data_IF_168863949808
#
_entry.id   IF_168863949808
#
_cell.length_a   1.000
_cell.length_b   1.000
_cell.length_c   1.000
_cell.angle_alpha   90.00
_cell.angle_beta   90.00
_cell.angle_gamma   90.00
#
_symmetry.space_group_name_H-M   'P 1'
#
loop_
_entity.id
_entity.type
_entity.pdbx_description
1 polymer ?
#
# COMPACT_ATOMS: atom_id res chain seq x y z
N UNK A 1 -12.09 -52.21 9.50
CA UNK A 1 -13.58 -51.21 8.16
C UNK A 1 -13.90 -50.55 9.54
N UNK A 2 -12.84 -49.26 9.03
CA UNK A 2 -13.22 -48.32 10.00
C UNK A 2 -12.35 -46.79 8.94
N UNK A 3 -12.99 -46.24 8.09
CA UNK A 3 -12.41 -44.78 7.41
C UNK A 3 -12.03 -43.63 8.86
N UNK A 4 -10.89 -43.51 8.41
CA UNK A 4 -10.43 -42.33 9.11
C UNK A 4 -9.87 -40.98 8.25
N UNK A 5 -11.06 -40.42 7.10
CA UNK A 5 -10.75 -39.27 6.77
C UNK A 5 -11.47 -38.21 7.96
N UNK A 6 -9.50 -37.43 8.50
CA UNK A 6 -9.87 -36.20 8.46
C UNK A 6 -8.29 -35.34 8.29
N UNK A 7 -8.31 -34.24 7.87
CA UNK A 7 -7.71 -33.19 8.01
C UNK A 7 -6.11 -32.93 7.52
N UNK A 8 -6.11 -32.74 5.95
CA UNK A 8 -5.08 -31.58 5.47
C UNK A 8 -4.90 -30.45 6.73
N UNK A 9 -3.65 -29.99 6.84
CA UNK A 9 -3.34 -28.64 7.79
C UNK A 9 -4.18 -27.31 6.85
N UNK A 10 -4.93 -27.08 7.62
CA UNK A 10 -5.50 -25.57 6.95
C UNK A 10 -4.53 -24.45 7.06
N UNK A 11 -3.59 -24.54 6.74
CA UNK A 11 -2.58 -23.25 6.56
C UNK A 11 -2.95 -22.64 5.59
N UNK A 12 -4.07 -21.40 5.94
CA UNK A 12 -4.37 -20.33 5.76
C UNK A 12 -3.99 -20.03 4.04
N UNK A 13 -5.59 -20.19 3.71
CA UNK A 13 -6.17 -19.58 2.77
C UNK A 13 -6.39 -17.88 2.96
N UNK A 14 -6.10 -17.63 3.30
CA UNK A 14 -5.92 -15.76 3.59
C UNK A 14 -6.00 -15.35 2.10
N UNK A 15 -6.78 -14.34 1.91
CA UNK A 15 -6.98 -13.49 0.55
C UNK A 15 -5.15 -12.91 0.46
N UNK A 16 -4.31 -13.39 -0.09
CA UNK A 16 -2.91 -12.68 -0.67
C UNK A 16 -3.28 -11.82 -1.17
N UNK A 17 -3.16 -10.66 -0.98
CA UNK A 17 -3.63 -9.18 -1.48
C UNK A 17 -3.38 -8.99 -2.81
N UNK A 18 -5.14 -7.88 -3.41
CA UNK A 18 -5.36 -7.76 -4.74
C UNK A 18 -3.74 -8.40 -5.83
N UNK A 19 -4.24 -10.05 -6.53
CA UNK A 19 -2.82 -10.28 -7.12
C UNK A 19 -3.61 -9.62 -8.72
N UNK A 20 -4.59 -9.05 -8.78
CA UNK A 20 -4.62 -8.42 -10.17
C UNK A 20 -4.22 -7.19 -9.96
N UNK A 21 -4.15 -6.12 -8.92
CA UNK A 21 -3.27 -4.71 -8.41
C UNK A 21 -2.02 -5.13 -9.18
N UNK A 22 -1.48 -6.55 -8.22
CA UNK A 22 0.19 -6.66 -8.60
C UNK A 22 0.16 -6.78 -9.75
N UNK A 23 -0.40 -7.93 -10.36
CA UNK A 23 0.07 -8.19 -12.00
C UNK A 23 -0.49 -6.67 -12.66
N UNK A 24 -1.41 -5.72 -12.72
CA UNK A 24 -1.49 -4.21 -12.86
C UNK A 24 -0.25 -3.58 -13.15
N UNK A 25 0.04 -3.46 -12.06
CA UNK A 25 1.56 -2.98 -11.36
C UNK A 25 2.34 -3.45 -12.20
N UNK A 26 2.99 -4.58 -12.14
CA UNK A 26 4.19 -5.46 -13.38
C UNK A 26 4.16 -5.05 -14.88
N UNK A 27 2.50 -5.20 -15.09
CA UNK A 27 2.31 -5.16 -16.48
C UNK A 27 2.69 -3.72 -16.69
N UNK A 28 2.13 -2.59 -15.64
CA UNK A 28 2.32 -1.26 -16.46
C UNK A 28 3.81 -0.71 -16.58
N UNK A 29 4.70 -1.08 -15.39
CA UNK A 29 5.84 -1.15 -15.71
C UNK A 29 6.95 -1.66 -17.08
N UNK A 30 6.46 -2.66 -17.18
CA UNK A 30 7.41 -3.73 -18.57
C UNK A 30 6.85 -3.12 -19.91
N UNK A 31 5.31 -2.24 -19.66
CA UNK A 31 5.32 -1.26 -20.88
C UNK A 31 5.65 -0.02 -21.06
N UNK A 32 6.60 0.58 -19.83
CA UNK A 32 7.29 1.47 -20.03
C UNK A 32 6.43 2.94 -19.22
N UNK A 33 5.12 2.50 -18.92
CA UNK A 33 4.85 3.24 -17.71
C UNK A 33 5.48 3.62 -16.62
N UNK A 34 6.05 5.04 -16.16
CA UNK A 34 6.57 5.50 -15.26
C UNK A 34 6.42 4.87 -13.96
N UNK A 35 6.74 4.25 -12.84
CA UNK A 35 6.69 3.35 -11.59
C UNK A 35 5.68 4.12 -11.08
N UNK A 36 6.32 5.07 -10.78
CA UNK A 36 5.35 6.15 -9.55
C UNK A 36 3.85 6.06 -10.07
N UNK A 37 3.59 6.49 -11.12
CA UNK A 37 2.00 6.45 -11.51
C UNK A 37 1.22 4.95 -11.77
N UNK A 38 1.98 3.99 -12.07
CA UNK A 38 1.78 2.67 -12.22
C UNK A 38 1.21 2.43 -10.92
N UNK A 39 2.38 2.73 -9.46
CA UNK A 39 2.05 2.91 -8.30
C UNK A 39 0.68 3.09 -7.64
N UNK A 40 0.74 4.41 -7.85
CA UNK A 40 -0.76 5.35 -7.42
C UNK A 40 -1.89 4.82 -8.05
N UNK A 41 -1.74 4.59 -9.30
CA UNK A 41 -2.68 3.56 -9.97
C UNK A 41 -3.92 2.38 -9.25
N UNK A 42 -2.20 1.81 -8.94
CA UNK A 42 -2.33 0.25 -8.14
C UNK A 42 -3.19 0.53 -7.10
N UNK A 43 -2.24 1.74 -5.93
CA UNK A 43 -2.99 2.18 -4.87
C UNK A 43 -4.56 2.39 -4.90
N UNK A 44 -5.14 2.58 -6.10
CA UNK A 44 -6.44 3.05 -6.03
C UNK A 44 -7.22 1.85 -6.55
N UNK A 45 -6.60 0.90 -6.96
CA UNK A 45 -7.39 -0.28 -7.82
C UNK A 45 -7.34 -1.48 -5.82
N UNK A 46 -6.21 -1.26 -5.18
CA UNK A 46 -5.63 -2.50 -4.47
C UNK A 46 -6.90 -2.03 -3.10
N UNK A 47 -8.20 -3.09 -3.24
CA UNK A 47 -8.96 -3.86 -2.19
C UNK A 47 -9.21 -3.84 -0.72
N UNK A 48 -8.11 -4.30 -0.51
CA UNK A 48 -7.26 -4.88 0.58
C UNK A 48 -7.15 -4.06 2.32
N UNK A 49 -8.38 -3.64 3.18
CA UNK A 49 -8.16 -2.79 4.35
C UNK A 49 -6.52 -3.55 4.80
N UNK A 50 -6.50 -5.07 5.31
CA UNK A 50 -5.57 -5.63 5.90
C UNK A 50 -4.83 -7.00 5.37
N UNK A 51 -4.25 -7.50 5.46
CA UNK A 51 -3.77 -8.67 5.09
C UNK A 51 -2.82 -9.22 5.69
N UNK A 52 -2.21 -10.52 5.92
CA UNK A 52 -1.26 -11.46 6.60
C UNK A 52 -0.66 -12.07 5.02
N UNK A 53 0.65 -11.24 5.25
CA UNK A 53 1.82 -11.42 4.31
C UNK A 53 3.08 -11.57 4.99
N UNK A 54 3.70 -12.83 4.96
CA UNK A 54 4.99 -13.58 5.09
C UNK A 54 4.94 -13.71 6.72
N UNK A 55 3.43 -13.92 7.15
CA UNK A 55 3.40 -14.15 8.64
C UNK A 55 3.01 -12.77 9.50
N UNK A 56 3.39 -11.78 8.83
CA UNK A 56 3.05 -10.45 9.48
C UNK A 56 1.86 -10.09 8.97
N UNK A 57 0.91 -9.04 10.23
CA UNK A 57 -0.37 -8.60 9.73
C UNK A 57 -0.29 -6.99 9.15
N UNK A 58 -0.68 -6.47 7.99
CA UNK A 58 -0.49 -5.66 7.59
C UNK A 58 -1.83 -4.79 7.81
N UNK A 59 -1.82 -3.42 8.41
CA UNK A 59 -3.20 -2.56 8.31
C UNK A 59 -2.81 -1.70 7.25
N UNK A 60 -3.18 -1.67 6.53
CA UNK A 60 -2.90 -0.60 5.64
C UNK A 60 -4.14 0.62 5.65
N UNK A 61 -5.60 0.21 6.41
CA UNK A 61 -6.56 1.01 6.34
C UNK A 61 -7.07 0.99 7.47
N UNK A 62 -6.95 2.01 8.69
CA UNK A 62 -7.54 1.88 10.21
C UNK A 62 -8.68 2.52 9.87
N UNK A 63 -9.44 1.58 10.72
CA UNK A 63 -10.79 1.86 11.15
C UNK A 63 -11.99 2.19 9.98
N UNK A 64 -11.58 2.01 8.31
CA UNK A 64 -11.90 2.51 7.62
C UNK A 64 -11.58 4.08 6.67
N UNK A 65 -10.85 4.79 7.86
CA UNK A 65 -11.25 6.23 7.64
C UNK A 65 -9.88 6.60 7.78
N UNK A 66 -8.15 6.23 8.29
CA UNK A 66 -7.40 6.58 7.91
C UNK A 66 -6.14 5.44 7.09
N UNK A 67 -5.90 6.13 5.88
CA UNK A 67 -4.89 5.29 5.04
C UNK A 67 -3.88 5.47 4.97
N UNK A 68 -2.78 4.62 5.56
CA UNK A 68 -1.38 4.66 4.86
C UNK A 68 -0.86 4.30 3.50
N UNK A 69 -0.60 5.00 2.78
CA UNK A 69 -0.82 4.81 1.23
C UNK A 69 0.66 4.62 1.27
N UNK A 70 1.27 4.99 2.18
CA UNK A 70 3.28 4.78 1.95
C UNK A 70 3.10 3.12 2.48
N UNK A 71 2.59 2.76 3.59
CA UNK A 71 3.07 1.54 4.02
C UNK A 71 2.06 0.14 2.83
N UNK A 72 0.97 0.56 2.11
CA UNK A 72 0.71 0.02 1.11
C UNK A 72 1.73 -0.08 -0.07
N UNK A 73 2.63 1.22 -0.39
CA UNK A 73 3.69 1.24 -1.57
C UNK A 73 4.52 0.20 -0.80
N UNK A 74 5.14 0.25 -0.21
CA UNK A 74 5.95 -0.63 0.67
C UNK A 74 5.95 -2.03 0.42
N UNK A 75 4.60 -2.50 0.55
CA UNK A 75 4.30 -3.85 0.12
C UNK A 75 4.28 -4.01 -1.42
N UNK A 76 3.42 -3.23 -2.40
CA UNK A 76 3.70 -3.14 -3.66
C UNK A 76 5.01 -3.15 -4.68
N UNK A 77 5.88 -2.37 -4.02
CA UNK A 77 7.12 -1.87 -4.45
C UNK A 77 7.98 -3.77 -4.35
N UNK A 78 7.70 -4.12 -2.93
CA UNK A 78 8.33 -5.54 -2.78
C UNK A 78 8.09 -6.83 -3.78
N UNK A 79 6.46 -6.20 -4.10
CA UNK A 79 6.24 -7.65 -5.25
C UNK A 79 6.64 -7.41 -6.65
N UNK A 80 7.59 -6.17 -6.86
CA UNK A 80 7.90 -6.43 -8.08
C UNK A 80 9.52 -5.69 -8.14
N UNK A 81 10.17 -6.61 -6.84
CA UNK A 81 11.54 -5.71 -6.59
C UNK A 81 12.07 -6.30 -7.57
N UNK A 82 13.07 -5.56 -8.45
CA UNK A 82 14.05 -5.60 -8.98
C UNK A 82 13.78 -4.94 -10.58
N UNK A 83 12.25 -3.86 -10.55
CA UNK A 83 11.95 -3.17 -11.73
C UNK A 83 12.03 -2.17 -11.43
N UNK A 84 12.49 -1.34 -9.90
CA UNK A 84 12.47 -0.37 -9.65
C UNK A 84 14.02 0.25 -9.38
N UNK A 85 13.84 1.58 -9.58
CA UNK A 85 15.18 2.21 -9.27
C UNK A 85 15.26 2.30 -7.33
N UNK A 86 16.11 1.95 -7.23
CA UNK A 86 16.32 1.25 -5.61
C UNK A 86 16.82 2.64 -4.85
N UNK A 87 17.85 3.27 -5.49
CA UNK A 87 17.64 5.16 -4.91
C UNK A 87 15.89 5.40 -4.95
N UNK A 88 15.96 5.40 -5.69
CA UNK A 88 14.32 6.25 -6.08
C UNK A 88 13.19 5.81 -5.07
N UNK A 89 13.18 3.97 -5.15
CA UNK A 89 12.01 3.45 -4.05
C UNK A 89 12.77 3.78 -2.53
N UNK A 90 13.60 3.68 -1.89
CA UNK A 90 14.17 4.30 -0.74
C UNK A 90 13.87 5.96 -0.44
N UNK A 91 14.41 6.75 -1.33
CA UNK A 91 13.67 7.99 -1.26
C UNK A 91 12.09 8.47 -0.84
N UNK A 92 11.29 7.61 -1.86
CA UNK A 92 9.93 7.58 -1.36
C UNK A 92 9.17 6.86 -0.15
N UNK A 93 9.73 5.56 0.16
CA UNK A 93 9.14 4.95 1.15
C UNK A 93 9.81 5.53 2.68
N UNK A 94 10.90 5.85 2.66
CA UNK A 94 11.59 6.44 3.69
C UNK A 94 11.96 8.12 4.34
N UNK A 95 11.48 8.98 3.15
CA UNK A 95 11.79 9.87 2.83
C UNK A 95 10.55 10.99 2.44
N UNK A 96 9.66 10.02 2.09
CA UNK A 96 8.19 10.70 1.39
C UNK A 96 8.63 11.56 0.03
N UNK A 97 9.89 11.16 -0.39
CA UNK A 97 10.36 11.79 -1.46
C UNK A 97 9.76 11.31 -2.71
N UNK A 98 8.94 11.91 -3.54
CA UNK A 98 8.18 11.48 -4.72
C UNK A 98 9.63 11.55 -6.00
N UNK A 99 9.23 10.98 -6.83
CA UNK A 99 10.22 10.14 -7.99
C UNK A 99 9.80 11.91 -9.05
N UNK A 100 8.46 11.75 -9.17
CA UNK A 100 7.79 12.86 -9.99
C UNK A 100 7.03 14.16 -9.11
N UNK A 101 7.75 15.23 -9.79
CA UNK A 101 6.69 16.45 -9.15
C UNK A 101 5.38 16.44 -9.67
N UNK A 102 4.47 16.03 -9.21
CA UNK A 102 2.97 15.96 -9.43
C UNK A 102 2.43 17.18 -8.15
N UNK A 103 1.09 17.44 -9.18
CA UNK A 103 0.70 18.53 -8.40
C UNK A 103 -0.27 17.85 -7.89
N UNK A 104 -0.78 18.35 -6.88
CA UNK A 104 -2.21 17.83 -5.19
C UNK A 104 -2.81 17.38 -6.64
N UNK A 105 -3.52 17.83 -7.18
CA UNK A 105 -4.61 17.76 -8.06
C UNK A 105 -4.50 16.04 -9.00
N UNK A 106 -3.06 16.18 -9.73
CA UNK A 106 -2.71 15.11 -10.28
C UNK A 106 -2.92 13.78 -9.64
N UNK A 107 -2.15 14.04 -8.04
CA UNK A 107 -2.18 13.01 -7.05
C UNK A 107 -3.53 12.76 -6.93
N UNK A 108 -4.38 13.27 -6.16
CA UNK A 108 -5.78 13.03 -6.24
C UNK A 108 -6.29 12.27 -7.17
N UNK A 109 -6.58 12.44 -8.32
CA UNK A 109 -6.80 11.58 -9.43
C UNK A 109 -6.21 10.65 -9.35
N UNK A 110 -4.84 9.85 -9.21
CA UNK A 110 -4.30 8.68 -9.80
C UNK A 110 -4.69 7.85 -8.08
N UNK A 111 -4.87 8.28 -7.12
CA UNK A 111 -5.05 7.43 -6.27
C UNK A 111 -6.49 7.51 -5.65
N UNK A 112 -7.42 8.14 -6.56
CA UNK A 112 -8.69 8.39 -6.02
C UNK A 112 -9.03 9.57 -5.10
N UNK A 113 -10.49 10.41 -4.72
CA UNK A 113 -11.17 10.55 -4.04
C UNK A 113 -11.07 9.94 -2.76
N UNK A 114 -11.77 9.02 -2.55
CA UNK A 114 -12.30 8.12 -1.25
C UNK A 114 -10.83 8.39 -0.43
N UNK A 115 -9.68 7.40 -1.41
CA UNK A 115 -8.31 6.86 -0.25
C UNK A 115 -7.66 8.25 -0.36
N UNK A 116 -7.39 9.44 -1.23
CA UNK A 116 -7.07 10.36 -0.79
C UNK A 116 -7.78 11.37 0.46
N UNK A 117 -8.93 11.07 0.79
CA UNK A 117 -9.37 11.12 2.09
C UNK A 117 -9.28 10.98 3.19
N UNK A 118 -9.01 9.61 3.08
CA UNK A 118 -8.59 8.54 4.45
C UNK A 118 -7.31 8.87 4.11
N UNK A 119 -6.39 9.44 3.73
CA UNK A 119 -4.63 9.60 3.55
C UNK A 119 -4.53 10.83 4.29
N UNK A 120 -5.30 11.93 4.04
CA UNK A 120 -5.47 13.34 4.74
C UNK A 120 -5.67 13.11 6.42
N UNK A 121 -6.96 12.15 6.81
CA UNK A 121 -7.20 11.93 7.90
C UNK A 121 -5.99 11.28 8.81
N UNK A 122 -5.38 10.56 8.14
CA UNK A 122 -4.07 9.67 8.50
C UNK A 122 -2.79 10.44 8.71
N UNK A 123 -2.72 11.53 7.88
CA UNK A 123 -2.03 12.74 7.98
C UNK A 123 -1.80 14.17 9.21
N UNK A 124 -3.58 14.28 9.02
CA UNK A 124 -3.68 15.02 9.98
C UNK A 124 -3.74 14.46 11.31
N UNK A 125 -4.28 13.06 11.44
CA UNK A 125 -4.01 12.15 12.94
C UNK A 125 -2.92 12.38 13.38
N UNK A 126 -1.93 11.89 12.36
CA UNK A 126 -0.05 12.01 13.14
C UNK A 126 0.06 13.42 13.59
N UNK A 127 -0.16 14.70 12.46
CA UNK A 127 0.47 15.61 12.78
C UNK A 127 -0.47 16.38 13.70
N UNK A 128 -1.50 16.25 14.20
CA UNK A 128 -2.58 16.75 15.21
C UNK A 128 -1.62 16.12 16.63
N UNK A 129 -1.35 14.68 16.76
CA UNK A 129 -0.53 13.94 18.00
C UNK A 129 0.96 14.57 18.32
N UNK A 130 1.66 14.91 17.21
CA UNK A 130 2.73 15.34 17.18
C UNK A 130 2.86 16.88 17.85
N UNK A 131 2.10 17.55 17.56
CA UNK A 131 1.61 18.71 18.11
C UNK A 131 1.12 19.01 19.47
N UNK A 132 0.30 17.65 19.81
CA UNK A 132 -0.01 17.81 21.42
C UNK A 132 0.61 17.12 22.08
N UNK A 133 1.83 16.80 21.59
CA UNK A 133 2.90 15.66 22.54
C UNK A 133 3.81 17.27 23.08
N UNK A 134 4.27 17.79 21.40
CA UNK A 134 5.18 19.21 21.65
C UNK A 134 4.50 19.92 22.86
N UNK A 135 2.91 20.34 22.35
CA UNK A 135 2.31 21.19 23.76
C UNK A 135 2.02 21.34 24.81
N UNK A 136 2.66 19.86 25.44
CA UNK A 136 2.77 19.32 26.90
C UNK A 136 3.62 19.18 27.29
N UNK A 137 4.56 18.92 26.49
CA UNK A 137 6.24 18.88 26.76
C UNK A 137 7.04 20.10 27.59
#
# INVERSE_FOLDING_TARGET
MANLDKQLPLSQLTPVGDAEAIQYLRRAITRGKHWYIALLETIRLWSVAEETHNGHVHHYLIDGEAFDWLFLAERLCASVDGLLPNNKKMALLFHGEPPLNLTTEKFKKLIGSAKYRQYLNYFYGFTVEEALILAVR
#
